data_IF_428680060696
#
_entry.id   IF_428680060696
#
_cell.length_a   1.000
_cell.length_b   1.000
_cell.length_c   1.000
_cell.angle_alpha   90.00
_cell.angle_beta   90.00
_cell.angle_gamma   90.00
#
_symmetry.space_group_name_H-M   'P 1'
#
loop_
_entity.id
_entity.type
_entity.pdbx_description
1 polymer ?
#
# COMPACT_ATOMS: atom_id res chain seq x y z
N UNK A 1 12.83 -38.06 -9.59
CA UNK A 1 12.76 -37.26 -8.51
C UNK A 1 11.63 -36.38 -8.37
N UNK A 2 10.48 -37.25 -7.87
CA UNK A 2 9.23 -36.23 -7.88
C UNK A 2 9.23 -35.12 -6.92
N UNK A 3 9.00 -33.98 -6.53
CA UNK A 3 9.03 -33.23 -5.40
C UNK A 3 7.81 -33.29 -4.58
N UNK A 4 8.04 -33.59 -3.06
CA UNK A 4 7.07 -33.97 -2.32
C UNK A 4 6.57 -32.35 -1.73
N UNK A 5 5.13 -32.43 -2.17
CA UNK A 5 4.17 -31.12 -1.81
C UNK A 5 3.42 -31.91 -0.55
N UNK A 6 3.58 -31.08 0.28
CA UNK A 6 2.47 -30.99 1.61
C UNK A 6 1.72 -30.42 1.07
N UNK A 7 0.43 -30.59 1.67
CA UNK A 7 -0.41 -29.20 1.65
C UNK A 7 -0.27 -28.63 2.56
N UNK A 8 -0.16 -27.29 2.61
CA UNK A 8 -0.21 -25.99 3.85
C UNK A 8 -1.37 -26.10 4.08
N UNK A 9 -1.83 -25.84 5.56
CA UNK A 9 -2.97 -25.03 5.41
C UNK A 9 -2.64 -23.36 5.39
N UNK A 10 -3.27 -23.29 4.45
CA UNK A 10 -3.10 -21.47 4.41
C UNK A 10 -3.84 -21.18 5.27
N UNK A 11 -3.60 -20.28 6.01
CA UNK A 11 -3.87 -20.23 7.50
C UNK A 11 -5.30 -19.16 7.23
N UNK A 12 -6.52 -19.35 6.97
CA UNK A 12 -7.57 -18.46 6.52
C UNK A 12 -7.43 -17.10 7.73
N UNK A 13 -6.60 -16.84 7.59
CA UNK A 13 -6.59 -15.25 7.70
C UNK A 13 -8.04 -14.55 7.49
N UNK A 14 -8.80 -14.64 8.32
CA UNK A 14 -10.52 -15.10 8.13
C UNK A 14 -10.72 -12.97 7.45
N UNK A 15 -10.26 -12.96 6.61
CA UNK A 15 -10.23 -11.51 6.09
C UNK A 15 -11.74 -10.87 6.60
N UNK A 16 -11.30 -9.77 7.19
CA UNK A 16 -12.47 -9.44 8.15
C UNK A 16 -13.57 -7.80 6.90
N UNK A 17 -13.88 -8.60 6.49
CA UNK A 17 -14.70 -7.88 4.86
C UNK A 17 -15.77 -8.18 5.39
N UNK A 18 -16.35 -6.89 5.31
CA UNK A 18 -17.86 -6.62 5.78
C UNK A 18 -18.62 -6.33 4.27
N UNK A 19 -19.26 -6.76 3.77
CA UNK A 19 -20.54 -5.93 2.36
C UNK A 19 -19.21 -5.85 1.38
N UNK A 20 -18.07 -6.45 1.62
CA UNK A 20 -16.71 -6.51 0.56
C UNK A 20 -15.75 -5.51 0.74
N UNK A 21 -15.93 -4.67 1.94
CA UNK A 21 -15.33 -3.48 2.50
C UNK A 21 -14.48 -4.37 3.68
N UNK A 22 -13.06 -4.01 3.58
CA UNK A 22 -12.45 -3.87 4.92
C UNK A 22 -12.87 -3.32 5.69
N UNK A 23 -12.59 -3.65 7.43
CA UNK A 23 -12.82 -3.38 8.55
C UNK A 23 -12.03 -1.57 8.40
N UNK A 24 -11.18 -1.20 8.19
CA UNK A 24 -10.34 0.12 8.05
C UNK A 24 -11.30 1.09 7.08
N UNK A 25 -11.92 0.51 5.98
CA UNK A 25 -12.54 1.56 5.23
C UNK A 25 -13.62 1.52 5.94
N UNK A 26 -14.94 0.73 6.61
CA UNK A 26 -16.13 0.95 7.36
C UNK A 26 -15.51 1.74 8.49
N UNK A 27 -14.60 2.17 8.95
CA UNK A 27 -14.02 2.77 10.03
C UNK A 27 -13.74 4.07 9.54
N UNK A 28 -13.62 4.77 8.20
CA UNK A 28 -13.25 5.37 7.91
C UNK A 28 -14.43 6.09 7.29
N UNK A 29 -15.48 5.70 6.44
CA UNK A 29 -16.93 5.94 6.15
C UNK A 29 -17.64 6.83 7.72
N UNK A 30 -17.86 5.27 8.77
CA UNK A 30 -18.41 5.88 9.91
C UNK A 30 -17.39 6.91 10.85
N UNK A 31 -16.00 7.16 10.38
CA UNK A 31 -16.10 8.69 11.19
C UNK A 31 -16.31 9.77 9.80
N UNK A 32 -16.12 9.83 8.79
CA UNK A 32 -16.68 10.64 8.55
C UNK A 32 -18.02 11.20 8.19
N UNK A 33 -18.88 10.21 8.74
CA UNK A 33 -20.63 9.98 8.78
C UNK A 33 -20.92 10.63 10.07
N UNK A 34 -19.59 10.35 11.14
CA UNK A 34 -19.94 11.14 12.34
C UNK A 34 -19.61 12.17 12.54
N UNK A 35 -18.75 12.61 11.49
CA UNK A 35 -17.70 13.79 11.93
C UNK A 35 -18.77 14.97 11.11
N UNK A 36 -19.46 14.19 10.04
CA UNK A 36 -20.43 15.64 9.16
C UNK A 36 -21.96 15.61 10.01
N UNK A 37 -22.41 14.48 10.72
CA UNK A 37 -23.22 14.24 11.75
C UNK A 37 -23.52 15.03 12.67
N UNK A 38 -21.92 15.35 13.53
CA UNK A 38 -21.69 16.72 14.53
C UNK A 38 -21.68 17.86 14.00
N UNK A 39 -20.75 18.31 12.90
CA UNK A 39 -21.05 19.76 12.48
C UNK A 39 -22.35 20.19 11.82
N UNK A 40 -23.07 19.04 11.09
CA UNK A 40 -24.34 19.53 10.25
C UNK A 40 -25.61 19.09 11.03
N UNK A 41 -25.18 18.58 12.48
CA UNK A 41 -26.31 18.38 13.26
C UNK A 41 -27.59 19.30 13.52
N UNK A 42 -27.53 21.12 13.42
CA UNK A 42 -28.21 22.00 13.31
C UNK A 42 -29.19 22.10 12.08
N UNK A 43 -29.14 21.49 10.96
CA UNK A 43 -29.81 21.93 9.43
C UNK A 43 -30.71 20.94 9.26
N UNK A 44 -32.02 21.56 8.69
CA UNK A 44 -32.60 20.54 8.38
C UNK A 44 -33.03 19.79 7.42
N UNK A 45 -32.42 19.61 6.48
CA UNK A 45 -32.23 18.72 5.24
C UNK A 45 -30.60 17.89 5.92
N UNK A 46 -30.65 17.86 7.21
CA UNK A 46 -29.13 17.25 7.90
C UNK A 46 -28.90 15.56 7.24
N UNK A 47 -30.03 14.83 7.22
CA UNK A 47 -30.17 13.59 6.33
C UNK A 47 -29.53 13.24 5.25
N UNK A 48 -29.99 14.68 3.81
CA UNK A 48 -29.26 14.40 2.71
C UNK A 48 -27.80 14.48 2.32
N UNK A 49 -27.51 16.10 3.43
CA UNK A 49 -26.20 16.05 3.70
C UNK A 49 -25.00 15.72 4.34
N UNK A 50 -25.53 14.60 5.81
CA UNK A 50 -25.05 13.80 6.12
C UNK A 50 -25.01 12.81 5.49
N UNK A 51 -25.80 11.68 4.99
CA UNK A 51 -25.70 10.65 4.30
C UNK A 51 -25.37 10.57 2.61
N UNK A 52 -25.30 12.08 2.20
CA UNK A 52 -24.92 11.57 0.92
C UNK A 52 -23.89 11.44 0.76
N UNK A 53 -22.82 12.54 1.09
CA UNK A 53 -21.36 12.21 1.04
C UNK A 53 -20.26 11.06 1.96
N UNK A 54 -20.96 10.53 2.66
CA UNK A 54 -20.43 9.29 3.35
C UNK A 54 -20.77 8.14 2.66
N UNK A 55 -22.41 8.08 1.93
CA UNK A 55 -22.51 7.35 0.87
C UNK A 55 -21.84 7.31 -0.48
N UNK A 56 -21.58 8.59 -0.87
CA UNK A 56 -20.50 8.67 -2.01
C UNK A 56 -19.16 8.18 -1.48
N UNK A 57 -18.61 8.26 -0.36
CA UNK A 57 -17.35 7.97 -0.37
C UNK A 57 -17.30 6.35 -0.23
N UNK A 58 -18.23 5.83 0.82
CA UNK A 58 -18.42 4.17 0.99
C UNK A 58 -18.36 3.74 -0.98
N UNK A 59 -19.54 4.05 -1.97
CA UNK A 59 -19.33 3.62 -3.20
C UNK A 59 -17.93 4.52 -4.02
N UNK A 60 -17.26 5.21 -3.88
CA UNK A 60 -16.11 5.63 -4.23
C UNK A 60 -14.91 4.46 -3.64
N UNK A 61 -14.35 4.48 -2.39
CA UNK A 61 -14.03 3.38 -2.14
C UNK A 61 -13.89 1.80 -2.47
N UNK A 62 -15.27 1.59 -3.19
CA UNK A 62 -15.60 0.02 -3.64
C UNK A 62 -15.19 0.17 -4.57
N UNK A 63 -15.14 1.65 -5.52
CA UNK A 63 -14.78 1.25 -7.21
C UNK A 63 -13.38 1.55 -7.22
N UNK A 64 -12.89 2.29 -6.42
CA UNK A 64 -11.37 2.31 -6.16
C UNK A 64 -10.31 0.93 -5.56
N UNK A 65 -11.73 0.38 -4.92
CA UNK A 65 -10.47 -1.12 -4.46
C UNK A 65 -10.57 -2.05 -5.71
N UNK A 66 -11.53 -1.76 -6.82
CA UNK A 66 -11.67 -3.01 -7.80
C UNK A 66 -10.83 -2.91 -8.40
N UNK A 67 -10.22 -4.34 -7.92
CA UNK A 67 -9.12 -5.02 -8.87
C UNK A 67 -7.46 -4.42 -8.26
N UNK A 68 -7.67 -4.10 -7.13
CA UNK A 68 -6.46 -3.50 -6.36
C UNK A 68 -6.26 -5.25 -5.18
N UNK A 69 -5.05 -5.34 -5.01
CA UNK A 69 -4.91 -6.09 -4.19
C UNK A 69 -5.31 -5.54 -2.82
N UNK A 70 -5.22 -6.44 -1.67
CA UNK A 70 -6.09 -6.78 -0.16
C UNK A 70 -5.31 -5.33 0.25
N UNK A 71 -6.03 -4.98 1.62
CA UNK A 71 -5.53 -4.06 2.16
C UNK A 71 -4.98 -2.85 1.96
N UNK A 72 -5.12 -2.17 0.65
CA UNK A 72 -4.71 -1.24 -0.38
C UNK A 72 -4.74 -0.09 0.49
N UNK A 73 -5.91 0.13 1.38
CA UNK A 73 -5.98 1.66 2.07
C UNK A 73 -4.82 1.82 3.04
N UNK A 74 -4.40 0.29 4.09
CA UNK A 74 -3.66 0.24 4.60
C UNK A 74 -1.76 0.43 4.61
N UNK A 75 -2.07 0.09 2.92
CA UNK A 75 -0.32 0.42 2.47
C UNK A 75 -0.41 1.89 2.45
N UNK A 76 -1.67 2.43 1.69
CA UNK A 76 -1.57 3.89 1.18
C UNK A 76 -1.30 4.77 2.43
N UNK A 77 -1.89 4.09 3.43
CA UNK A 77 -1.68 4.77 4.56
C UNK A 77 -0.63 4.98 5.35
N UNK A 78 0.13 3.46 5.37
CA UNK A 78 1.73 3.41 5.92
C UNK A 78 2.41 3.77 4.89
N UNK A 79 2.41 3.84 3.75
CA UNK A 79 3.23 4.66 2.82
C UNK A 79 3.60 5.81 2.87
N UNK A 80 1.96 6.84 3.07
CA UNK A 80 2.02 8.05 3.61
C UNK A 80 2.62 8.63 5.22
N UNK A 81 2.33 7.60 6.47
CA UNK A 81 3.10 7.83 7.46
C UNK A 81 4.07 7.66 7.58
N UNK A 82 5.17 6.34 7.29
CA UNK A 82 6.08 5.10 7.44
C UNK A 82 7.14 6.08 5.95
N UNK A 83 7.26 6.89 6.07
CA UNK A 83 8.22 7.87 4.80
C UNK A 83 9.42 7.71 5.41
N UNK A 84 10.01 6.75 6.38
CA UNK A 84 11.81 6.88 6.74
C UNK A 84 12.17 5.51 6.00
N UNK A 85 12.80 5.77 5.03
CA UNK A 85 13.57 4.90 4.10
C UNK A 85 14.54 4.52 5.30
N UNK A 86 14.52 3.65 6.51
CA UNK A 86 15.53 3.38 7.23
C UNK A 86 16.23 2.92 6.58
N UNK A 87 17.44 3.27 6.58
CA UNK A 87 19.04 2.70 6.08
C UNK A 87 19.78 1.65 7.40
N UNK A 88 19.85 0.30 7.02
CA UNK A 88 20.27 -0.77 8.40
C UNK A 88 21.92 0.14 8.20
N UNK A 89 22.50 0.28 6.98
CA UNK A 89 23.57 0.98 7.08
C UNK A 89 23.95 2.20 6.18
N UNK A 90 24.97 3.33 6.69
CA UNK A 90 25.10 4.61 6.15
C UNK A 90 25.36 4.53 4.49
N UNK A 91 24.97 5.33 4.32
CA UNK A 91 24.95 6.19 2.52
C UNK A 91 26.38 5.13 1.57
N UNK A 92 26.59 4.03 1.22
CA UNK A 92 27.75 3.22 0.90
C UNK A 92 28.34 4.09 -0.40
N UNK A 93 29.76 4.75 -0.03
CA UNK A 93 30.92 5.25 -0.65
C UNK A 93 30.68 4.70 -1.93
N UNK A 94 30.26 5.54 -3.53
CA UNK A 94 29.73 4.62 -4.27
C UNK A 94 32.13 4.32 -4.72
N UNK A 95 31.45 2.93 -5.14
CA UNK A 95 32.98 2.06 -5.53
C UNK A 95 33.32 2.37 -6.75
N UNK A 96 33.88 3.26 -6.97
CA UNK A 96 35.12 3.50 -8.49
C UNK A 96 35.84 2.81 -8.70
N UNK A 97 35.42 1.22 -8.23
CA UNK A 97 36.30 0.01 -8.75
C UNK A 97 36.37 -0.42 -10.44
N UNK A 98 34.95 0.12 -10.89
CA UNK A 98 35.41 -0.43 -12.15
C UNK A 98 35.97 0.90 -13.27
N UNK A 99 37.13 1.46 -13.13
CA UNK A 99 37.51 2.44 -14.07
C UNK A 99 38.84 1.99 -14.18
N UNK A 100 39.34 0.85 -14.20
CA UNK A 100 40.61 0.13 -14.41
C UNK A 100 40.44 -1.03 -15.49
N UNK A 101 39.25 -1.75 -15.84
CA UNK A 101 38.85 -2.93 -16.43
C UNK A 101 39.56 -2.24 -17.93
N UNK A 102 39.54 -1.67 -18.26
CA UNK A 102 39.88 -1.20 -20.04
C UNK A 102 41.58 -0.65 -19.96
N UNK A 103 41.80 -0.92 -18.92
CA UNK A 103 43.76 -0.79 -18.66
C UNK A 103 44.53 -1.81 -19.14
N UNK A 104 44.18 -2.96 -18.66
CA UNK A 104 44.53 -4.45 -19.22
C UNK A 104 44.37 -4.68 -20.16
N UNK A 105 43.62 -4.95 -21.11
CA UNK A 105 43.46 -4.94 -22.25
C UNK A 105 44.40 -4.35 -23.50
N UNK A 106 44.97 -3.24 -23.40
CA UNK A 106 45.92 -2.49 -24.18
C UNK A 106 47.21 -3.14 -23.66
N UNK A 107 47.70 -3.72 -22.70
CA UNK A 107 48.73 -3.83 -22.46
C UNK A 107 49.40 -5.61 -22.96
N UNK A 108 48.18 -6.51 -23.70
CA UNK A 108 48.71 -8.01 -24.17
C UNK A 108 48.20 -8.17 -25.24
N UNK A 109 48.65 -6.94 -26.28
CA UNK A 109 48.99 -7.08 -27.87
C UNK A 109 49.88 -6.19 -28.15
N UNK A 110 50.89 -6.98 -27.96
CA UNK A 110 52.24 -7.08 -28.91
C UNK A 110 53.06 -8.55 -29.03
N UNK A 111 52.84 -9.45 -30.04
CA UNK A 111 53.55 -10.26 -30.48
C UNK A 111 54.91 -9.51 -31.17
N UNK A 112 56.05 -9.85 -30.94
CA UNK A 112 57.21 -10.08 -31.41
C UNK A 112 58.15 -10.96 -31.11
#
# INVERSE_FOLDING_TARGET
MGLKTSPVYRCLDKKSMVFGFEIVDLFLVFTVLAFLNFILGSIQYKFFFTWGPSTALALFIRIMKRGKPENYLQHLLKFHFDSKVQFAFGRSNKRTVFKNYNKGISHEQKPS
#
